data_IF_062449868635
#
_entry.id   IF_062449868635
#
_cell.length_a   1.000
_cell.length_b   1.000
_cell.length_c   1.000
_cell.angle_alpha   90.00
_cell.angle_beta   90.00
_cell.angle_gamma   90.00
#
_symmetry.space_group_name_H-M   'P 1'
#
loop_
_entity.id
_entity.type
_entity.pdbx_description
1 polymer ?
#
# COMPACT_ATOMS: atom_id res chain seq x y z
N UNK A 1 -5.19 31.47 -11.71
CA UNK A 1 -5.23 30.47 -12.95
C UNK A 1 -4.11 29.68 -12.42
N UNK A 2 -3.84 28.51 -11.99
CA UNK A 2 -3.06 27.43 -11.81
C UNK A 2 -2.93 26.71 -12.24
N UNK A 3 -1.26 26.79 -13.46
CA UNK A 3 -0.98 26.05 -14.31
C UNK A 3 -0.59 24.91 -13.82
N UNK A 4 -1.15 23.74 -13.78
CA UNK A 4 -0.70 22.39 -13.69
C UNK A 4 0.71 22.26 -14.75
N UNK A 5 1.82 21.98 -13.71
CA UNK A 5 2.99 21.68 -13.98
C UNK A 5 2.48 20.17 -14.39
N UNK A 6 3.75 19.95 -16.04
CA UNK A 6 3.33 18.75 -16.44
C UNK A 6 4.56 17.57 -16.33
N UNK A 7 5.16 18.70 -15.41
CA UNK A 7 6.52 17.29 -15.42
C UNK A 7 6.19 16.34 -13.94
N UNK A 8 6.53 15.22 -14.02
CA UNK A 8 6.22 14.35 -12.50
C UNK A 8 7.11 14.56 -11.74
N UNK A 9 8.92 15.08 -11.65
CA UNK A 9 9.19 15.73 -10.44
C UNK A 9 8.77 16.79 -9.82
N UNK A 10 8.17 17.92 -10.69
CA UNK A 10 7.74 19.05 -10.33
C UNK A 10 6.35 18.79 -9.35
N UNK A 11 5.49 18.08 -9.77
CA UNK A 11 4.42 17.59 -9.18
C UNK A 11 4.56 16.89 -8.21
N UNK A 12 5.79 15.98 -7.74
CA UNK A 12 6.33 15.72 -6.37
C UNK A 12 6.59 16.52 -5.43
N UNK A 13 7.22 17.52 -5.91
CA UNK A 13 7.74 18.71 -5.17
C UNK A 13 6.72 19.69 -4.67
N UNK A 14 5.80 20.20 -5.14
CA UNK A 14 4.29 20.39 -4.90
C UNK A 14 3.61 19.80 -3.73
N UNK A 15 3.54 18.09 -4.51
CA UNK A 15 2.56 17.48 -3.34
C UNK A 15 3.57 17.57 -1.47
N UNK A 16 4.80 17.12 -1.67
CA UNK A 16 5.77 17.48 -0.74
C UNK A 16 5.57 18.66 0.32
N UNK A 17 5.17 19.79 -0.66
CA UNK A 17 5.03 21.05 0.44
C UNK A 17 3.61 21.23 1.25
N UNK A 18 2.75 20.53 0.41
CA UNK A 18 1.18 21.29 1.01
C UNK A 18 1.07 19.93 2.55
N UNK A 19 0.07 20.73 2.81
CA UNK A 19 0.14 20.61 4.40
C UNK A 19 -1.12 19.29 4.40
N UNK A 20 -0.89 18.21 5.18
CA UNK A 20 -1.35 16.81 4.85
C UNK A 20 -2.34 16.78 6.29
N UNK A 21 -3.83 16.62 6.07
CA UNK A 21 -4.45 16.17 7.07
C UNK A 21 -4.01 14.50 7.57
N UNK A 22 -3.73 14.31 7.97
CA UNK A 22 -2.84 12.67 7.79
C UNK A 22 -3.92 11.27 8.92
N UNK A 23 -4.69 10.55 8.52
CA UNK A 23 -5.17 9.83 9.19
C UNK A 23 -4.28 8.64 9.72
N UNK A 24 -4.30 8.71 11.29
CA UNK A 24 -3.49 7.96 11.91
C UNK A 24 -3.45 6.45 11.85
N UNK A 25 -4.65 5.77 11.32
CA UNK A 25 -4.60 4.50 10.79
C UNK A 25 -3.98 3.88 9.45
N UNK A 26 -4.02 4.90 8.73
CA UNK A 26 -3.72 4.78 7.93
C UNK A 26 -1.92 5.03 8.16
N UNK A 27 -1.46 5.64 9.04
CA UNK A 27 0.08 5.82 8.98
C UNK A 27 0.34 4.13 10.04
N UNK A 28 -0.54 4.08 10.62
CA UNK A 28 0.14 2.42 11.52
C UNK A 28 -0.42 1.73 10.76
N UNK A 29 -1.15 1.22 9.71
CA UNK A 29 -0.99 0.68 8.34
C UNK A 29 0.39 0.59 7.23
N UNK A 30 0.79 1.69 6.89
CA UNK A 30 2.06 1.52 6.33
C UNK A 30 2.86 1.40 6.81
N UNK A 31 3.00 1.62 8.48
CA UNK A 31 4.40 1.24 9.41
C UNK A 31 4.51 -0.25 9.84
N UNK A 32 3.15 -1.13 9.34
CA UNK A 32 2.89 -2.25 9.83
C UNK A 32 3.29 -3.15 8.48
N UNK A 33 3.26 -2.61 7.28
CA UNK A 33 3.17 -3.45 6.35
C UNK A 33 3.86 -2.76 5.27
N UNK A 34 4.82 -1.63 5.05
CA UNK A 34 5.72 -1.13 3.96
C UNK A 34 7.16 -2.36 4.18
N UNK A 35 7.31 -3.09 5.24
CA UNK A 35 8.10 -4.26 4.86
C UNK A 35 7.63 -5.28 3.85
N UNK A 36 6.22 -5.38 3.92
CA UNK A 36 5.78 -6.55 3.18
C UNK A 36 5.94 -6.13 1.64
N UNK A 37 5.25 -4.55 1.49
CA UNK A 37 5.17 -3.82 0.07
C UNK A 37 6.96 -4.10 -0.36
N UNK A 38 7.90 -3.61 0.11
CA UNK A 38 8.84 -3.43 0.26
C UNK A 38 9.52 -4.61 -0.87
N UNK A 39 9.71 -5.87 0.43
CA UNK A 39 10.10 -7.48 0.13
C UNK A 39 9.25 -7.46 -1.25
N UNK A 40 8.07 -7.66 -1.76
CA UNK A 40 7.01 -7.74 -2.76
C UNK A 40 7.49 -7.04 -4.05
N UNK A 41 7.67 -6.11 -3.83
CA UNK A 41 8.42 -5.22 -4.91
C UNK A 41 9.80 -5.63 -5.44
N UNK A 42 10.62 -6.07 -4.09
CA UNK A 42 11.99 -6.46 -4.84
C UNK A 42 12.04 -8.09 -5.48
N UNK A 43 11.06 -9.06 -4.74
CA UNK A 43 10.56 -10.01 -5.56
C UNK A 43 9.77 -9.72 -6.32
N UNK A 44 8.82 -8.81 -7.04
CA UNK A 44 7.99 -9.49 -7.93
C UNK A 44 7.97 -8.37 -8.73
N UNK A 45 8.68 -6.76 -8.48
CA UNK A 45 8.75 -5.66 -9.59
C UNK A 45 7.29 -4.63 -9.11
N UNK A 46 6.60 -5.20 -8.24
CA UNK A 46 5.30 -4.72 -7.69
C UNK A 46 5.70 -3.53 -7.74
N UNK A 47 5.61 -1.84 -7.79
CA UNK A 47 5.78 -0.66 -6.93
C UNK A 47 5.42 -0.84 -5.20
N UNK A 48 6.14 -0.08 -4.41
CA UNK A 48 5.92 -0.64 -3.03
C UNK A 48 4.26 0.55 -2.71
N UNK A 49 4.43 1.40 -3.31
CA UNK A 49 3.68 2.45 -3.31
C UNK A 49 1.73 1.71 -3.74
N UNK A 50 2.25 0.84 -4.98
CA UNK A 50 0.88 0.63 -5.53
C UNK A 50 0.56 -0.39 -4.41
N UNK A 51 1.16 -1.64 -4.29
CA UNK A 51 1.08 -2.57 -2.94
C UNK A 51 0.32 -1.65 -1.57
N UNK A 52 0.69 -0.29 -1.25
CA UNK A 52 0.46 -0.09 0.13
C UNK A 52 -0.81 0.82 -0.78
N UNK A 53 -1.10 1.33 -1.56
CA UNK A 53 -2.18 2.28 -1.83
C UNK A 53 -3.42 1.31 -2.15
N UNK A 54 -3.02 0.22 -2.41
CA UNK A 54 -4.28 -1.06 -2.83
C UNK A 54 -4.37 -1.34 -1.40
N UNK A 55 -3.46 -1.96 -0.74
CA UNK A 55 -4.16 -2.50 0.68
C UNK A 55 -4.41 -1.46 1.40
N UNK A 56 -4.60 -0.44 1.11
CA UNK A 56 -5.27 1.12 2.69
C UNK A 56 -6.57 1.20 1.78
N UNK A 57 -6.92 0.73 0.73
CA UNK A 57 -8.13 1.22 -0.29
C UNK A 57 -9.24 -0.10 0.41
N UNK A 58 -8.86 -1.21 -0.07
CA UNK A 58 -9.40 -2.33 -0.07
C UNK A 58 -9.94 -3.13 1.26
N UNK A 59 -8.72 -2.84 2.40
CA UNK A 59 -9.15 -2.93 3.41
C UNK A 59 -9.22 -2.27 4.30
N UNK A 60 -10.05 -1.06 4.26
CA UNK A 60 -9.91 0.11 4.54
C UNK A 60 -8.67 0.36 5.92
N UNK A 61 -7.54 0.53 5.43
CA UNK A 61 -6.41 0.85 6.21
C UNK A 61 -6.28 -0.67 7.43
N UNK A 62 -6.68 -1.92 6.96
CA UNK A 62 -6.74 -3.58 7.48
C UNK A 62 -8.03 -3.37 8.59
N UNK A 63 -8.86 -2.24 8.40
CA UNK A 63 -9.95 -1.78 9.53
C UNK A 63 -11.37 -2.92 9.08
N UNK A 64 -11.69 -2.98 7.67
CA UNK A 64 -12.76 -3.72 7.21
C UNK A 64 -13.03 -5.19 8.24
N UNK A 65 -14.20 -5.51 8.00
CA UNK A 65 -14.05 -7.21 8.59
C UNK A 65 -13.72 -8.12 8.22
N UNK A 66 -13.68 -7.73 6.40
CA UNK A 66 -13.03 -8.73 5.76
C UNK A 66 -11.39 -8.83 5.97
N UNK A 67 -10.34 -7.83 5.88
CA UNK A 67 -8.98 -8.26 6.07
C UNK A 67 -9.08 -8.49 7.78
N UNK A 68 -9.78 -8.09 8.89
CA UNK A 68 -9.22 -8.77 10.37
C UNK A 68 -9.75 -10.08 10.62
N UNK A 69 -10.76 -10.97 9.38
CA UNK A 69 -11.31 -12.08 10.13
C UNK A 69 -10.21 -13.11 9.24
N UNK A 70 -9.89 -12.43 7.63
CA UNK A 70 -9.09 -13.14 6.86
C UNK A 70 -7.84 -13.11 6.58
N UNK A 71 -7.53 -12.04 7.05
CA UNK A 71 -5.99 -11.53 6.70
C UNK A 71 -5.78 -10.72 4.94
N UNK A 72 -6.73 -11.28 4.51
CA UNK A 72 -7.25 -10.47 3.24
C UNK A 72 -7.78 -9.06 3.19
N UNK A 73 -6.02 -8.70 2.51
CA UNK A 73 -5.77 -6.96 2.46
C UNK A 73 -6.41 -6.47 0.93
N UNK A 74 -6.67 -7.52 0.22
CA UNK A 74 -6.96 -7.23 -1.31
C UNK A 74 -8.43 -7.58 -1.69
N UNK A 75 -9.11 -8.12 -1.09
CA UNK A 75 -10.11 -8.47 -1.35
C UNK A 75 -10.29 -9.21 -2.65
N UNK A 76 -9.33 -10.75 -2.47
CA UNK A 76 -9.21 -11.15 -3.51
C UNK A 76 -10.11 -12.52 -3.45
N UNK A 77 -10.72 -12.92 -4.16
CA UNK A 77 -11.89 -13.63 -4.05
C UNK A 77 -11.35 -15.20 -4.81
N UNK A 78 -11.76 -16.22 -4.28
CA UNK A 78 -11.46 -17.27 -4.01
C UNK A 78 -10.75 -17.96 -5.75
N UNK A 79 -12.14 -17.43 -6.72
CA UNK A 79 -11.57 -18.09 -8.24
C UNK A 79 -11.57 -19.95 -7.64
N UNK A 80 -11.68 -20.48 -9.26
CA UNK A 80 -11.87 -21.79 -9.56
C UNK A 80 -10.56 -22.73 -8.65
N UNK A 81 -9.44 -22.05 -9.03
CA UNK A 81 -8.30 -22.72 -8.26
C UNK A 81 -7.76 -22.69 -6.85
N UNK A 82 -8.60 -21.77 -6.38
CA UNK A 82 -8.17 -21.97 -4.73
C UNK A 82 -8.42 -22.89 -3.89
N UNK A 83 -7.27 -23.44 -3.25
CA UNK A 83 -7.53 -24.66 -2.43
C UNK A 83 -7.56 -24.18 -1.05
N UNK A 84 -7.03 -23.17 -0.63
CA UNK A 84 -7.03 -22.79 0.95
C UNK A 84 -7.81 -22.32 1.68
N UNK A 85 -8.24 -22.07 3.11
CA UNK A 85 -9.64 -21.51 3.45
C UNK A 85 -10.08 -20.45 2.72
N UNK A 86 -11.44 -20.52 3.09
CA UNK A 86 -12.15 -19.49 2.73
C UNK A 86 -12.88 -18.76 3.83
N UNK A 87 -13.86 -17.66 3.02
CA UNK A 87 -14.31 -16.96 3.99
C UNK A 87 -15.91 -16.41 3.16
N UNK A 88 -16.84 -16.63 3.34
CA UNK A 88 -18.15 -16.16 2.39
C UNK A 88 -18.30 -14.64 3.54
N UNK A 89 -18.50 -13.24 2.31
CA UNK A 89 -19.24 -12.43 2.83
C UNK A 89 -19.67 -11.49 1.57
N UNK A 90 -20.72 -10.83 1.75
CA UNK A 90 -21.53 -9.85 1.31
C UNK A 90 -20.76 -8.34 0.56
N UNK A 91 -20.12 -8.89 -0.64
CA UNK A 91 -19.67 -8.11 -1.04
C UNK A 91 -20.47 -6.95 -2.25
N UNK A 92 -20.47 -6.92 -3.91
CA UNK A 92 -20.90 -6.77 -4.92
C UNK A 92 -22.00 -7.96 -5.01
N UNK A 93 -22.04 -9.31 -4.69
CA UNK A 93 -23.00 -10.08 -4.53
C UNK A 93 -23.38 -10.42 -3.07
N UNK A 94 -24.52 -10.77 -2.80
CA UNK A 94 -24.05 -12.32 -1.36
C UNK A 94 -23.51 -13.51 -1.68
N UNK A 95 -22.89 -13.28 -0.49
CA UNK A 95 -22.07 -14.78 -0.32
C UNK A 95 -20.86 -14.53 -1.44
N UNK A 96 -20.64 -14.01 -1.27
CA UNK A 96 -19.36 -13.95 -2.24
C UNK A 96 -17.93 -14.61 -1.23
N UNK A 97 -17.19 -15.63 -2.38
CA UNK A 97 -15.99 -16.49 -1.56
C UNK A 97 -14.92 -15.80 -1.78
N UNK A 98 -14.23 -15.57 -0.47
CA UNK A 98 -13.42 -14.69 -0.35
C UNK A 98 -12.16 -15.64 -0.02
N UNK A 99 -10.75 -15.48 -0.07
CA UNK A 99 -9.34 -16.52 0.36
C UNK A 99 -9.09 -15.82 1.59
N UNK A 100 -8.68 -16.87 2.36
CA UNK A 100 -8.61 -16.59 4.14
C UNK A 100 -7.12 -16.95 4.19
N UNK A 101 -6.50 -16.04 4.65
CA UNK A 101 -4.85 -16.44 5.23
C UNK A 101 -4.31 -16.87 6.46
N UNK A 102 -3.25 -17.21 6.47
CA UNK A 102 -2.38 -17.52 8.06
C UNK A 102 -2.24 -16.09 8.41
N UNK A 103 -1.43 -15.86 8.09
CA UNK A 103 -1.15 -13.92 7.58
C UNK A 103 -1.27 -12.87 7.03
N UNK A 104 -1.18 -12.03 7.55
CA UNK A 104 -1.37 -10.61 6.08
C UNK A 104 0.00 -10.79 4.69
N UNK A 105 1.27 -11.13 5.60
CA UNK A 105 2.20 -11.56 4.67
C UNK A 105 1.89 -12.61 3.47
N UNK A 106 0.99 -13.36 3.46
CA UNK A 106 0.65 -14.38 2.58
C UNK A 106 -0.12 -13.12 1.40
N UNK A 107 -1.25 -12.39 2.06
CA UNK A 107 -1.79 -12.47 1.57
C UNK A 107 -1.35 -11.02 0.39
N UNK A 108 -0.34 -10.68 1.24
CA UNK A 108 0.70 -9.65 0.05
C UNK A 108 1.12 -10.41 -0.82
N UNK A 109 1.57 -11.51 -0.59
CA UNK A 109 2.11 -12.34 -1.16
C UNK A 109 1.46 -12.79 -2.39
N UNK A 110 0.69 -13.44 -2.41
CA UNK A 110 -0.96 -14.14 -2.76
C UNK A 110 -1.55 -12.94 -4.02
N UNK A 111 -1.72 -11.67 -3.24
CA UNK A 111 -1.95 -10.42 -4.19
C UNK A 111 -0.52 -10.19 -5.76
N UNK A 112 0.60 -10.29 -5.16
CA UNK A 112 1.56 -10.15 -6.29
C UNK A 112 1.68 -11.19 -7.28
N UNK A 113 1.46 -12.76 -6.89
CA UNK A 113 0.64 -13.35 -7.74
C UNK A 113 -0.52 -13.41 -8.56
N UNK A 114 -1.28 -12.80 -8.35
CA UNK A 114 -2.59 -12.61 -9.00
C UNK A 114 -2.21 -11.32 -9.82
N UNK A 115 -1.30 -10.40 -9.84
CA UNK A 115 -1.28 -9.45 -10.56
C UNK A 115 -0.11 -10.00 -11.77
N UNK A 116 0.74 -11.36 -11.69
CA UNK A 116 0.83 -12.30 -12.59
C UNK A 116 0.20 -12.61 -13.59
N UNK A 117 -0.94 -12.48 -13.18
CA UNK A 117 -2.21 -12.87 -14.37
C UNK A 117 -2.19 -12.60 -15.92
N UNK A 118 -1.94 -12.80 -16.92
CA UNK A 118 -1.86 -13.21 -18.13
C UNK A 118 -2.94 -11.75 -18.08
N UNK A 119 -3.63 -11.36 -17.48
CA UNK A 119 -4.49 -10.10 -17.92
C UNK A 119 -3.64 -8.73 -17.22
N UNK A 120 -2.85 -8.70 -16.57
CA UNK A 120 -1.89 -7.26 -15.75
C UNK A 120 -0.31 -7.38 -16.45
N UNK A 121 -0.19 -8.25 -17.20
CA UNK A 121 0.98 -8.39 -18.73
C UNK A 121 1.98 -6.73 -18.56
N UNK A 122 0.83 -6.11 -18.92
CA UNK A 122 1.31 -4.38 -19.24
C UNK A 122 1.46 -3.85 -18.34
N UNK A 123 1.57 -4.47 -16.69
CA UNK A 123 1.89 -3.69 -16.07
C UNK A 123 3.37 -3.50 -15.52
N UNK A 124 3.68 -4.83 -15.93
CA UNK A 124 5.16 -4.41 -15.92
C UNK A 124 6.06 -4.30 -17.11
N UNK A 125 5.64 -3.58 -17.99
CA UNK A 125 6.32 -3.11 -19.40
C UNK A 125 6.34 -1.98 -19.02
N UNK A 126 6.11 -0.98 -17.53
CA UNK A 126 6.04 0.33 -16.76
C UNK A 126 7.26 0.51 -15.71
N UNK A 127 7.69 1.70 -15.77
CA UNK A 127 8.53 1.52 -14.82
C UNK A 127 8.34 1.85 -13.29
N UNK A 128 9.14 0.99 -12.21
CA UNK A 128 8.72 0.91 -11.20
C UNK A 128 8.41 1.99 -10.48
N UNK A 129 8.86 3.48 -10.76
CA UNK A 129 8.57 4.93 -10.14
C UNK A 129 7.03 5.52 -10.45
N UNK A 130 6.29 5.24 -12.16
CA UNK A 130 5.50 5.24 -12.74
C UNK A 130 4.23 4.90 -12.15
N UNK A 131 3.81 5.01 -10.50
CA UNK A 131 2.68 4.78 -10.04
C UNK A 131 1.43 5.16 -10.69
N UNK A 132 1.36 6.32 -11.62
CA UNK A 132 0.16 6.66 -11.73
C UNK A 132 -0.35 5.84 -13.42
N UNK A 133 0.94 5.44 -14.23
CA UNK A 133 0.79 4.30 -14.92
C UNK A 133 -0.01 3.16 -14.63
N UNK A 134 1.25 2.68 -13.70
CA UNK A 134 0.42 1.57 -13.35
C UNK A 134 -1.39 1.75 -12.45
N UNK A 135 -1.59 2.61 -11.76
CA UNK A 135 -3.38 2.74 -11.53
C UNK A 135 -4.01 2.98 -12.69
N UNK A 136 -3.58 3.41 -13.79
CA UNK A 136 -4.47 3.76 -15.00
C UNK A 136 -4.18 1.73 -15.57
N UNK A 137 -3.36 1.36 -15.98
CA UNK A 137 -3.33 0.20 -16.34
C UNK A 137 -3.79 -0.88 -15.31
N UNK A 138 -3.79 -1.02 -14.16
CA UNK A 138 -4.87 -1.57 -12.90
C UNK A 138 -5.98 -1.31 -13.44
N UNK A 139 -7.03 0.01 -13.80
CA UNK A 139 -8.47 0.05 -13.96
C UNK A 139 -8.34 -0.46 -15.24
N UNK A 140 -7.43 -0.20 -16.47
CA UNK A 140 -7.73 -0.72 -18.03
C UNK A 140 -7.89 -2.30 -17.56
N UNK A 141 -7.51 -3.23 -16.97
CA UNK A 141 -7.39 -4.68 -16.69
C UNK A 141 -8.57 -5.31 -15.91
N UNK A 142 -9.18 -4.46 -15.52
CA UNK A 142 -10.46 -4.34 -14.53
C UNK A 142 -10.13 -4.58 -13.14
N UNK A 143 -9.15 -4.50 -12.24
CA UNK A 143 -9.27 -4.53 -11.58
C UNK A 143 -10.05 -4.29 -10.55
N UNK A 144 -10.52 -3.30 -10.42
CA UNK A 144 -11.71 -2.71 -9.54
C UNK A 144 -13.07 -2.27 -10.56
N UNK A 145 -14.20 -2.50 -10.04
CA UNK A 145 -15.40 -2.01 -11.08
C UNK A 145 -15.34 -0.93 -10.90
N UNK A 146 -15.16 0.04 -9.95
CA UNK A 146 -15.26 1.76 -9.60
C UNK A 146 -14.64 2.28 -10.62
N UNK A 147 -15.42 2.93 -11.06
CA UNK A 147 -15.35 4.32 -11.99
C UNK A 147 -14.00 4.94 -11.83
N UNK A 148 -13.86 5.63 -10.44
CA UNK A 148 -12.96 6.31 -9.97
C UNK A 148 -11.52 5.33 -9.34
N UNK A 149 -11.85 4.16 -9.76
CA UNK A 149 -10.71 3.77 -9.19
C UNK A 149 -8.84 4.05 -9.20
N UNK A 150 -8.71 4.30 -10.57
CA UNK A 150 -7.38 4.59 -10.85
C UNK A 150 -7.08 6.28 -9.94
N UNK A 151 -8.25 7.26 -9.87
CA UNK A 151 -8.00 8.61 -8.77
C UNK A 151 -7.90 8.41 -7.82
N UNK A 152 -8.77 7.43 -7.37
CA UNK A 152 -8.74 6.70 -5.88
C UNK A 152 -7.15 6.72 -5.29
N UNK A 153 -6.35 5.39 -6.26
CA UNK A 153 -5.66 5.06 -6.05
C UNK A 153 -4.21 6.28 -5.92
N UNK A 154 -4.36 6.96 -6.80
CA UNK A 154 -3.16 8.05 -7.14
C UNK A 154 -3.45 8.65 -6.17
N UNK A 155 -4.61 8.87 -5.61
CA UNK A 155 -4.85 10.62 -4.35
C UNK A 155 -4.50 9.68 -2.71
N UNK A 156 -4.45 8.33 -2.99
CA UNK A 156 -4.09 7.64 -1.38
C UNK A 156 -2.57 7.68 -1.59
N UNK A 157 -1.96 7.59 -2.90
CA UNK A 157 -0.22 7.28 -3.10
C UNK A 157 0.28 9.27 -2.87
N UNK A 158 -0.18 9.49 -3.46
CA UNK A 158 -0.02 11.36 -3.20
C UNK A 158 -0.22 11.80 -1.88
N UNK A 159 -1.41 11.60 -1.58
CA UNK A 159 -1.58 11.86 0.15
C UNK A 159 -0.39 11.64 0.96
N UNK A 160 -0.11 10.35 0.90
CA UNK A 160 0.59 9.96 1.75
C UNK A 160 2.43 9.72 1.25
N UNK A 161 2.35 10.26 0.21
CA UNK A 161 3.50 10.34 -0.33
C UNK A 161 4.81 8.70 -0.29
N UNK A 162 3.47 7.92 -0.93
CA UNK A 162 4.09 6.36 -0.98
C UNK A 162 4.92 5.66 -1.81
N UNK A 163 4.94 6.80 -2.57
CA UNK A 163 6.34 6.86 -3.76
C UNK A 163 7.75 6.97 -3.13
N UNK A 164 7.57 7.04 -2.37
CA UNK A 164 8.70 7.07 -1.17
C UNK A 164 9.54 5.92 -1.31
N UNK A 165 8.67 4.97 -0.80
CA UNK A 165 8.96 3.22 -0.76
C UNK A 165 9.69 3.07 -2.58
N UNK A 166 9.12 3.39 -3.29
CA UNK A 166 9.46 2.73 -4.78
C UNK A 166 10.86 3.46 -5.14
N UNK A 167 11.38 3.68 -4.05
CA UNK A 167 12.91 4.58 -4.79
C UNK A 167 14.02 3.47 -4.26
N UNK A 168 15.10 2.86 -5.27
CA UNK A 168 16.14 2.27 -5.45
C UNK A 168 16.89 2.53 -4.17
N UNK A 169 17.01 2.15 -2.70
CA UNK A 169 18.18 2.56 -1.89
C UNK A 169 18.64 1.11 -1.40
N UNK A 170 19.91 1.51 -1.09
CA UNK A 170 21.15 0.23 -0.25
C UNK A 170 20.50 0.30 0.98
N UNK A 171 20.08 1.50 1.55
CA UNK A 171 19.30 1.34 3.21
C UNK A 171 18.43 0.01 3.26
N UNK A 172 18.44 -0.25 4.49
CA UNK A 172 17.57 -1.28 5.41
C UNK A 172 16.40 -1.21 5.03
N UNK A 173 15.43 -2.15 4.73
CA UNK A 173 14.08 -1.78 5.03
C UNK A 173 13.10 -1.05 6.09
N UNK A 174 14.16 -1.02 7.43
CA UNK A 174 13.84 -0.70 8.30
C UNK A 174 14.24 0.50 8.54
N UNK A 175 15.37 1.37 7.98
CA UNK A 175 15.60 2.51 7.95
C UNK A 175 14.80 3.36 6.84
N UNK A 176 14.65 2.72 5.36
CA UNK A 176 13.77 3.14 4.54
C UNK A 176 12.28 4.08 5.50
N UNK A 177 11.65 2.70 6.24
CA UNK A 177 10.01 3.35 7.20
C UNK A 177 10.76 4.37 7.92
N UNK A 178 11.94 4.38 9.08
CA UNK A 178 12.12 5.57 9.63
C UNK A 178 12.44 6.75 9.20
N UNK A 179 12.74 7.04 7.76
CA UNK A 179 12.98 7.84 7.18
C UNK A 179 11.69 8.33 6.66
N UNK A 180 10.86 7.54 6.38
CA UNK A 180 9.63 8.08 5.29
C UNK A 180 8.60 8.24 6.84
N UNK A 181 8.67 7.92 8.26
CA UNK A 181 7.78 8.66 9.32
C UNK A 181 8.41 9.83 9.43
N UNK A 182 9.68 9.84 9.80
CA UNK A 182 10.23 11.43 9.76
C UNK A 182 9.88 12.64 8.88
N UNK A 183 9.68 11.98 7.57
CA UNK A 183 9.31 13.00 6.66
C UNK A 183 8.15 13.08 6.24
N UNK A 184 7.12 12.22 7.22
CA UNK A 184 5.91 12.43 7.56
C UNK A 184 5.29 13.04 8.44
N UNK A 185 6.39 13.13 9.60
CA UNK A 185 6.25 13.99 10.77
C UNK A 185 6.63 15.17 10.72
N UNK A 186 7.63 14.98 9.86
CA UNK A 186 8.11 16.90 9.52
C UNK A 186 6.98 17.70 8.72
N UNK A 187 6.34 17.29 7.73
CA UNK A 187 5.44 17.27 6.91
C UNK A 187 4.12 18.17 7.58
N UNK A 188 3.57 17.28 8.67
CA UNK A 188 2.39 17.29 9.12
C UNK A 188 3.16 18.21 10.36
N UNK A 189 1.85 19.48 10.44
CA UNK A 189 2.46 20.65 11.99
C UNK A 189 1.38 20.34 12.86
N UNK A 190 0.24 19.57 12.73
CA UNK A 190 -0.45 18.94 14.70
C UNK A 190 0.71 18.43 15.56
N UNK A 191 0.51 19.02 16.46
CA UNK A 191 1.24 18.54 18.16
C UNK A 191 0.97 17.27 18.25
N UNK A 192 -0.49 16.71 17.99
CA UNK A 192 -0.64 15.76 18.72
C UNK A 192 -0.44 14.45 17.52
N UNK A 193 -0.15 14.48 16.39
CA UNK A 193 0.41 13.91 15.17
C UNK A 193 1.50 13.74 15.36
N UNK A 194 2.59 14.46 15.55
CA UNK A 194 4.03 14.75 16.14
C UNK A 194 4.19 14.10 17.29
N UNK A 195 3.45 14.52 18.57
CA UNK A 195 3.58 13.17 19.28
C UNK A 195 3.40 11.91 19.21
N UNK A 196 2.78 11.77 18.06
CA UNK A 196 1.70 10.17 17.82
C UNK A 196 3.00 9.14 17.24
N UNK A 197 3.27 10.14 16.41
CA UNK A 197 4.74 9.32 15.46
C UNK A 197 6.08 9.04 16.29
N UNK A 198 6.22 9.81 17.24
CA UNK A 198 7.82 9.96 18.43
C UNK A 198 6.76 8.46 18.80
N UNK A 199 6.01 8.34 19.07
CA UNK A 199 5.67 7.22 20.09
C UNK A 199 5.70 5.93 19.01
N UNK A 200 5.48 6.24 18.17
CA UNK A 200 5.43 5.31 17.02
C UNK A 200 6.92 4.31 16.54
N UNK A 201 7.80 5.20 16.41
CA UNK A 201 9.35 5.00 16.46
C UNK A 201 10.12 3.98 17.58
N UNK A 202 9.35 4.42 18.65
CA UNK A 202 10.05 4.18 20.40
C UNK A 202 9.92 2.78 20.06
N UNK A 203 8.61 1.80 19.26
CA UNK A 203 8.00 1.01 19.26
C UNK A 203 8.79 0.10 18.36
N UNK A 204 9.06 0.68 16.98
CA UNK A 204 9.32 0.32 15.58
C UNK A 204 11.53 -0.58 16.09
N UNK A 205 11.93 0.78 17.32
CA UNK A 205 13.08 0.45 17.43
C UNK A 205 13.17 -1.30 18.73
N UNK A 206 11.78 -1.04 19.55
CA UNK A 206 12.05 -2.17 20.31
C UNK A 206 11.46 -3.96 19.99
N UNK A 207 10.32 -3.57 18.69
CA UNK A 207 10.44 -4.60 17.94
C UNK A 207 11.48 -5.40 17.05
N UNK A 208 12.12 -4.33 16.39
CA UNK A 208 13.36 -5.01 15.33
C UNK A 208 14.24 -5.02 16.55
N UNK A 209 14.66 -4.85 17.59
CA UNK A 209 15.53 -5.66 18.79
C UNK A 209 15.21 -6.85 19.09
N UNK A 210 14.19 -7.13 19.07
CA UNK A 210 13.60 -8.81 19.93
C UNK A 210 13.59 -9.78 18.56
N UNK A 211 13.38 -8.90 17.23
CA UNK A 211 13.92 -10.47 16.06
C UNK A 211 15.42 -10.59 15.61
N UNK A 212 16.80 -9.62 16.41
CA UNK A 212 17.56 -10.07 16.31
C UNK A 212 18.46 -11.06 17.64
N UNK A 213 18.00 -11.87 18.38
CA UNK A 213 17.90 -12.49 19.41
C UNK A 213 17.19 -14.21 18.77
N UNK A 214 16.43 -14.33 17.74
CA UNK A 214 16.09 -15.61 17.17
C UNK A 214 16.60 -15.66 15.83
#
# INVERSE_FOLDING_TARGET
>A
MFSFSQNPQEKKKEIENVNVNVNVNVIEYIKKYAVFAIEEMNKFGIPASIKLGQGILESSSGKSTLSKVTNNHFGIKCGKNWIGDVYYHDDDLPKECFRKYNSVKESFHDHSKFLHQPRYYKLFLLEKNNYQGWASELKKAGYATSLNYEKLLIDQIEKYCLWKFDQTSSSSVEKRIDQYLNFIMNKNKDSFFRKFIKKLRVFVKFFLQSKKIE
#
